data_IF_389361618453
#
_entry.id   IF_389361618453
#
_cell.length_a   1.000
_cell.length_b   1.000
_cell.length_c   1.000
_cell.angle_alpha   90.00
_cell.angle_beta   90.00
_cell.angle_gamma   90.00
#
_symmetry.space_group_name_H-M   'P 1'
#
loop_
_entity.id
_entity.type
_entity.pdbx_description
1 polymer ?
#
# COMPACT_ATOMS: atom_id res chain seq x y z
N UNK A 1 -41.60 -21.36 -21.56
CA UNK A 1 -39.89 -21.52 -20.78
C UNK A 1 -38.75 -20.73 -21.48
N UNK A 2 -38.40 -19.65 -20.67
CA UNK A 2 -37.03 -19.31 -21.27
C UNK A 2 -35.96 -20.48 -21.87
N UNK A 3 -35.69 -20.30 -22.65
CA UNK A 3 -34.08 -20.97 -23.55
C UNK A 3 -33.67 -21.04 -22.70
N UNK A 4 -32.93 -22.91 -22.19
CA UNK A 4 -31.91 -22.81 -21.35
C UNK A 4 -30.69 -22.35 -21.94
N UNK A 5 -30.05 -21.37 -21.14
CA UNK A 5 -28.91 -20.53 -21.25
C UNK A 5 -27.69 -21.97 -21.25
N UNK A 6 -27.03 -22.43 -21.91
CA UNK A 6 -25.75 -22.97 -21.71
C UNK A 6 -24.83 -22.37 -20.68
N UNK A 7 -24.40 -22.58 -20.03
CA UNK A 7 -23.83 -21.81 -19.26
C UNK A 7 -22.20 -21.90 -19.50
N UNK A 8 -21.37 -20.45 -19.53
CA UNK A 8 -20.55 -20.49 -20.34
C UNK A 8 -19.57 -19.82 -18.84
N UNK A 9 -18.35 -19.36 -19.59
CA UNK A 9 -17.27 -18.34 -18.53
C UNK A 9 -18.06 -16.78 -18.49
N UNK A 10 -19.00 -16.35 -18.89
CA UNK A 10 -19.60 -15.67 -19.07
C UNK A 10 -20.14 -14.97 -17.52
N UNK A 11 -21.37 -15.94 -17.61
CA UNK A 11 -21.82 -16.16 -15.98
C UNK A 11 -21.10 -15.98 -14.98
N UNK A 12 -20.14 -16.43 -15.06
CA UNK A 12 -19.19 -16.38 -13.84
C UNK A 12 -17.91 -15.42 -14.09
N UNK A 13 -17.84 -14.60 -12.86
CA UNK A 13 -16.48 -14.01 -12.68
C UNK A 13 -15.53 -14.00 -11.37
N UNK A 14 -14.80 -13.76 -10.95
CA UNK A 14 -13.82 -13.59 -9.72
C UNK A 14 -13.70 -11.92 -9.15
N UNK A 15 -14.51 -11.69 -7.73
CA UNK A 15 -14.55 -10.77 -7.86
C UNK A 15 -13.68 -10.45 -6.73
N UNK A 16 -13.28 -9.13 -6.03
CA UNK A 16 -12.31 -9.21 -4.92
C UNK A 16 -10.72 -8.63 -5.95
N UNK A 17 -10.13 -7.62 -4.43
CA UNK A 17 -8.80 -7.14 -5.28
C UNK A 17 -7.84 -8.31 -5.29
N UNK A 18 -6.75 -8.43 -6.60
CA UNK A 18 -5.54 -8.87 -6.84
C UNK A 18 -4.53 -8.28 -5.95
N UNK A 19 -4.89 -8.83 -4.35
CA UNK A 19 -3.15 -8.50 -3.77
C UNK A 19 -3.38 -9.74 -2.56
N UNK A 20 -2.23 -9.72 -1.87
CA UNK A 20 -1.98 -10.64 -0.41
C UNK A 20 -2.71 -9.35 0.52
N UNK A 21 -3.04 -10.94 1.53
CA UNK A 21 -4.12 -10.32 2.40
C UNK A 21 -5.61 -10.08 2.17
N UNK A 22 -5.79 -10.22 1.19
CA UNK A 22 -7.69 -9.97 0.68
C UNK A 22 -7.99 -11.16 -0.18
N UNK A 23 -9.28 -11.28 0.10
CA UNK A 23 -9.73 -12.83 -0.44
C UNK A 23 -10.90 -12.19 -1.67
N UNK A 24 -10.18 -13.06 -2.65
CA UNK A 24 -11.04 -13.36 -4.05
C UNK A 24 -12.06 -14.45 -3.27
N UNK A 25 -13.44 -13.92 -4.55
CA UNK A 25 -14.97 -14.73 -4.72
C UNK A 25 -15.00 -15.35 -6.01
N UNK A 26 -15.59 -16.19 -5.87
CA UNK A 26 -16.50 -16.52 -7.36
C UNK A 26 -17.91 -16.26 -7.11
N UNK A 27 -18.63 -15.17 -8.21
CA UNK A 27 -19.74 -15.13 -8.00
C UNK A 27 -19.87 -15.51 -9.62
N UNK A 28 -21.46 -16.03 -9.73
CA UNK A 28 -22.18 -16.58 -10.51
C UNK A 28 -23.19 -17.40 -10.32
N UNK A 29 -23.94 -17.47 -11.43
CA UNK A 29 -25.51 -18.12 -11.94
C UNK A 29 -25.53 -19.55 -11.61
N UNK A 30 -25.04 -19.91 -9.96
CA UNK A 30 -24.97 -21.24 -9.47
C UNK A 30 -26.26 -21.70 -9.39
N UNK A 31 -27.69 -21.01 -9.56
CA UNK A 31 -29.00 -21.61 -10.12
C UNK A 31 -28.98 -22.64 -11.63
N UNK A 32 -28.43 -22.01 -12.14
CA UNK A 32 -27.95 -23.31 -13.75
C UNK A 32 -28.02 -24.73 -13.71
N UNK A 33 -27.05 -24.41 -12.23
CA UNK A 33 -26.79 -25.88 -11.88
C UNK A 33 -27.69 -27.08 -11.01
N UNK A 34 -28.74 -26.25 -11.00
CA UNK A 34 -30.37 -26.79 -10.71
C UNK A 34 -31.24 -27.63 -12.08
N UNK A 35 -30.60 -27.47 -13.10
CA UNK A 35 -31.66 -27.46 -14.24
C UNK A 35 -32.34 -29.23 -14.37
N UNK A 36 -32.41 -30.52 -13.62
CA UNK A 36 -32.53 -31.89 -13.84
C UNK A 36 -33.90 -31.83 -12.88
N UNK A 37 -33.50 -31.12 -11.17
CA UNK A 37 -34.75 -31.56 -10.46
C UNK A 37 -34.94 -29.98 -9.95
N UNK A 38 -36.42 -29.55 -10.31
CA UNK A 38 -36.75 -28.27 -10.18
C UNK A 38 -36.44 -28.43 -8.44
N UNK A 39 -37.23 -29.13 -7.91
CA UNK A 39 -36.42 -29.18 -5.95
C UNK A 39 -35.11 -29.28 -5.38
N UNK A 40 -34.43 -29.81 -6.27
CA UNK A 40 -32.69 -29.99 -5.95
C UNK A 40 -32.18 -28.49 -5.21
N UNK A 41 -31.65 -28.56 -4.21
CA UNK A 41 -30.71 -27.31 -4.38
C UNK A 41 -29.08 -27.46 -5.00
N UNK A 42 -28.89 -26.54 -5.95
CA UNK A 42 -27.72 -26.54 -6.71
C UNK A 42 -26.88 -26.70 -5.94
N UNK A 43 -25.53 -27.51 -6.30
CA UNK A 43 -24.62 -27.97 -5.72
C UNK A 43 -23.29 -28.22 -6.50
N UNK A 44 -22.33 -27.28 -6.03
CA UNK A 44 -21.73 -26.81 -6.93
C UNK A 44 -19.82 -27.54 -5.90
N UNK A 45 -18.76 -27.25 -6.50
CA UNK A 45 -17.46 -27.44 -5.79
C UNK A 45 -16.66 -26.37 -6.68
N UNK A 46 -15.65 -25.93 -6.09
CA UNK A 46 -15.08 -24.47 -7.12
C UNK A 46 -13.29 -25.21 -6.53
N UNK A 47 -12.63 -25.00 -7.84
CA UNK A 47 -11.38 -25.72 -7.40
C UNK A 47 -10.36 -24.65 -8.48
N UNK A 48 -10.07 -23.82 -7.42
CA UNK A 48 -8.90 -22.60 -7.72
C UNK A 48 -7.92 -23.00 -7.93
N UNK A 49 -7.50 -22.28 -8.83
CA UNK A 49 -6.32 -22.31 -10.04
C UNK A 49 -4.30 -21.39 -9.85
N UNK A 50 -3.62 -21.70 -9.71
CA UNK A 50 -2.91 -20.13 -10.00
C UNK A 50 -2.16 -20.27 -11.17
N UNK A 51 -1.93 -19.46 -12.14
CA UNK A 51 -1.27 -19.75 -13.35
C UNK A 51 -1.86 -21.14 -13.73
N UNK A 52 -2.86 -21.68 -13.57
CA UNK A 52 -3.54 -22.74 -14.45
C UNK A 52 -3.64 -23.85 -13.73
N UNK A 53 -2.78 -23.73 -12.51
CA UNK A 53 -2.52 -24.95 -11.71
C UNK A 53 -3.05 -25.13 -10.93
N UNK A 54 -3.70 -26.52 -10.00
CA UNK A 54 -4.84 -26.10 -8.95
C UNK A 54 -3.63 -25.74 -7.81
N UNK A 55 -4.39 -24.78 -6.84
CA UNK A 55 -3.97 -24.87 -5.47
C UNK A 55 -4.31 -25.72 -4.30
N UNK A 56 -3.53 -25.95 -3.55
CA UNK A 56 -3.60 -27.49 -2.76
C UNK A 56 -2.93 -26.76 -1.11
N UNK A 57 -2.84 -26.62 -0.26
CA UNK A 57 -4.79 -27.68 -0.05
C UNK A 57 -6.06 -26.71 -0.34
N UNK A 58 -6.89 -27.08 -0.77
CA UNK A 58 -8.28 -26.11 -0.65
C UNK A 58 -8.20 -25.22 -0.10
N UNK A 59 -8.82 -23.73 -0.28
CA UNK A 59 -8.73 -23.03 0.90
C UNK A 59 -10.10 -23.64 1.57
N UNK A 60 -10.13 -22.87 2.36
CA UNK A 60 -11.58 -23.39 3.71
C UNK A 60 -12.80 -22.54 3.46
N UNK A 61 -13.44 -22.66 2.70
CA UNK A 61 -14.49 -21.91 2.24
C UNK A 61 -14.46 -22.09 0.72
N UNK A 62 -15.39 -22.80 -0.27
CA UNK A 62 -15.38 -23.58 -1.48
C UNK A 62 -15.33 -22.28 -2.43
N UNK A 63 -15.75 -21.16 -2.02
CA UNK A 63 -16.59 -19.72 -2.73
C UNK A 63 -15.31 -18.55 -2.62
N UNK A 64 -14.39 -18.54 -1.38
CA UNK A 64 -13.57 -17.82 -1.19
C UNK A 64 -11.84 -18.11 -1.53
N UNK A 65 -11.18 -17.42 -1.98
CA UNK A 65 -9.83 -17.53 -1.45
C UNK A 65 -8.91 -16.66 -1.44
N UNK A 66 -7.88 -16.72 -0.05
CA UNK A 66 -7.09 -15.64 0.40
C UNK A 66 -6.30 -15.67 -0.05
N UNK A 67 -5.49 -14.29 -0.44
CA UNK A 67 -4.32 -14.43 -1.41
C UNK A 67 -3.18 -14.47 -0.27
N UNK A 68 -2.04 -14.98 -0.90
CA UNK A 68 -0.71 -14.89 0.15
C UNK A 68 -0.09 -14.84 -0.83
N UNK A 69 1.29 -14.59 -0.19
CA UNK A 69 2.47 -13.87 -0.80
C UNK A 69 2.95 -15.05 -1.67
N UNK A 70 2.88 -16.20 -1.87
CA UNK A 70 2.78 -17.24 -3.21
C UNK A 70 2.67 -17.22 -4.23
N UNK A 71 1.12 -16.23 -4.23
CA UNK A 71 -0.39 -15.56 -5.19
C UNK A 71 0.99 -14.56 -5.76
N UNK A 72 1.90 -13.99 -5.38
CA UNK A 72 2.50 -12.87 -6.22
C UNK A 72 2.80 -13.03 -7.12
N UNK A 73 2.60 -12.11 -8.18
CA UNK A 73 2.74 -11.99 -9.71
C UNK A 73 2.18 -13.20 -10.78
N UNK A 74 1.05 -13.94 -9.62
CA UNK A 74 0.50 -15.28 -10.81
C UNK A 74 -1.17 -14.47 -10.87
N UNK A 75 -1.74 -15.13 -12.26
CA UNK A 75 -2.81 -14.60 -11.91
C UNK A 75 -3.95 -16.17 -11.51
N UNK A 76 -5.05 -15.84 -10.67
CA UNK A 76 -5.97 -16.87 -10.13
C UNK A 76 -6.87 -16.89 -10.64
N UNK A 77 -7.24 -18.30 -10.83
CA UNK A 77 -8.50 -18.50 -12.14
C UNK A 77 -8.97 -19.56 -10.55
N UNK A 78 -10.59 -19.81 -11.60
CA UNK A 78 -11.07 -21.03 -10.65
C UNK A 78 -12.14 -21.77 -11.64
N UNK A 79 -12.10 -23.31 -11.25
CA UNK A 79 -13.15 -24.08 -11.96
C UNK A 79 -14.12 -24.56 -11.50
N UNK A 80 -15.36 -24.37 -11.68
CA UNK A 80 -16.88 -24.38 -10.85
C UNK A 80 -17.31 -25.81 -11.65
N UNK A 81 -17.65 -26.81 -10.77
CA UNK A 81 -18.19 -28.14 -11.00
C UNK A 81 -19.42 -28.47 -10.34
N UNK A 82 -20.21 -28.35 -11.25
CA UNK A 82 -21.77 -28.65 -10.71
C UNK A 82 -21.63 -30.28 -10.35
N UNK A 83 -22.68 -30.17 -9.14
CA UNK A 83 -22.42 -32.10 -9.05
C UNK A 83 -23.68 -33.35 -9.32
N UNK A 84 -25.04 -31.71 -9.87
CA UNK A 84 -26.06 -32.89 -10.70
C UNK A 84 -26.67 -32.46 -11.17
N UNK A 85 -25.83 -31.68 -12.39
CA UNK A 85 -26.47 -31.15 -13.59
C UNK A 85 -26.54 -32.95 -14.81
N UNK A 86 -27.51 -32.78 -15.66
CA UNK A 86 -27.41 -33.89 -16.67
C UNK A 86 -26.63 -34.06 -17.50
N UNK A 87 -25.22 -33.32 -17.54
CA UNK A 87 -23.62 -33.49 -18.13
C UNK A 87 -23.08 -32.45 -16.65
N UNK A 88 -22.05 -33.27 -16.72
CA UNK A 88 -20.61 -32.23 -16.13
C UNK A 88 -20.47 -30.73 -16.41
N UNK A 89 -21.26 -29.56 -15.75
CA UNK A 89 -21.14 -28.14 -16.51
C UNK A 89 -19.17 -28.23 -15.82
N UNK A 90 -17.98 -28.21 -16.02
CA UNK A 90 -17.24 -27.51 -15.57
C UNK A 90 -17.41 -25.72 -16.61
N UNK A 91 -16.91 -24.81 -15.87
CA UNK A 91 -17.00 -23.62 -16.09
C UNK A 91 -15.78 -22.95 -15.56
N UNK A 92 -14.99 -22.97 -16.48
CA UNK A 92 -13.54 -21.92 -16.15
C UNK A 92 -14.02 -20.37 -15.99
N UNK A 93 -13.71 -20.31 -14.91
CA UNK A 93 -13.95 -18.99 -14.37
C UNK A 93 -12.85 -17.87 -15.13
N UNK A 94 -13.07 -16.61 -15.90
CA UNK A 94 -11.59 -15.79 -16.60
C UNK A 94 -10.84 -15.19 -15.00
N UNK A 95 -9.76 -15.09 -15.13
CA UNK A 95 -8.56 -14.60 -14.29
C UNK A 95 -8.75 -13.73 -14.03
N UNK A 96 -8.31 -13.38 -12.68
CA UNK A 96 -7.83 -12.15 -12.30
C UNK A 96 -7.10 -11.42 -12.46
N UNK A 97 -7.04 -9.95 -11.87
CA UNK A 97 -5.68 -9.55 -12.13
C UNK A 97 -4.18 -9.78 -11.61
N UNK A 98 -3.36 -9.29 -12.52
CA UNK A 98 -2.18 -10.23 -11.32
C UNK A 98 -2.19 -9.97 -9.79
N UNK A 99 -1.68 -10.84 -8.79
CA UNK A 99 -1.70 -10.33 -7.52
C UNK A 99 -0.87 -9.62 -7.49
N UNK A 100 -0.52 -8.64 -6.57
CA UNK A 100 0.32 -8.11 -5.86
C UNK A 100 0.45 -7.84 -4.88
N UNK A 101 1.69 -7.92 -3.79
CA UNK A 101 1.95 -8.29 -2.43
C UNK A 101 1.04 -7.31 -1.01
N UNK A 102 0.18 -6.16 -1.68
CA UNK A 102 -0.35 -5.19 -0.77
C UNK A 102 -1.85 -4.98 -1.58
N UNK A 103 -2.59 -4.44 -0.03
CA UNK A 103 -3.55 -3.66 -0.70
C UNK A 103 -3.52 -2.45 -0.94
N UNK A 104 -3.70 -2.08 -2.06
CA UNK A 104 -3.78 -0.33 -2.56
C UNK A 104 -4.76 -0.11 -1.95
N UNK A 105 -5.00 0.01 -0.41
CA UNK A 105 -5.95 1.10 -0.18
C UNK A 105 -4.92 2.67 0.31
N UNK A 106 -3.46 2.69 -0.80
CA UNK A 106 -3.41 3.74 -1.63
C UNK A 106 -3.26 3.52 -2.86
N UNK A 107 -4.46 3.83 -3.26
CA UNK A 107 -4.40 4.35 -4.75
C UNK A 107 -3.44 5.48 -4.84
N UNK A 108 -2.51 5.47 -5.60
CA UNK A 108 -2.17 6.83 -5.37
C UNK A 108 -2.69 8.38 -5.44
N UNK A 109 -1.69 9.62 -5.19
CA UNK A 109 -1.89 10.42 -5.71
C UNK A 109 -2.84 10.70 -6.64
N UNK A 110 -2.77 9.83 -7.50
CA UNK A 110 -3.70 10.37 -8.95
C UNK A 110 -4.55 8.83 -8.99
N UNK A 111 -4.84 8.32 -7.85
CA UNK A 111 -6.06 7.00 -8.10
C UNK A 111 -5.18 5.87 -9.19
N UNK A 112 -3.99 5.92 -9.64
CA UNK A 112 -3.77 4.44 -10.19
C UNK A 112 -3.20 3.54 -9.58
N UNK A 113 -3.35 3.11 -8.51
CA UNK A 113 -2.78 2.02 -7.53
C UNK A 113 -1.12 1.72 -7.68
N UNK A 114 -0.56 2.88 -7.84
CA UNK A 114 0.93 3.06 -7.36
C UNK A 114 1.49 4.14 -6.93
N UNK A 115 2.92 3.62 -5.63
CA UNK A 115 3.21 4.53 -4.67
C UNK A 115 3.77 6.04 -6.05
N UNK A 116 3.34 7.24 -5.64
CA UNK A 116 3.44 8.00 -6.13
C UNK A 116 4.61 8.85 -5.25
N UNK A 117 6.08 9.60 -5.77
CA UNK A 117 6.87 10.17 -5.13
C UNK A 117 6.83 11.65 -5.17
N UNK A 118 6.45 12.36 -4.04
CA UNK A 118 6.17 13.56 -4.21
C UNK A 118 7.97 14.17 -3.72
N UNK A 119 8.08 15.08 -4.02
CA UNK A 119 9.41 16.07 -4.03
C UNK A 119 9.37 17.62 -3.30
N UNK A 120 9.68 18.20 -2.74
CA UNK A 120 9.42 19.79 -2.32
C UNK A 120 10.89 20.17 -2.71
N UNK A 121 10.91 20.88 -3.69
CA UNK A 121 12.48 21.63 -4.16
C UNK A 121 13.17 23.06 -2.63
N UNK A 122 13.73 23.22 -2.95
CA UNK A 122 14.96 24.26 -2.51
C UNK A 122 13.71 25.62 -2.29
N UNK A 123 13.16 25.55 -3.37
CA UNK A 123 12.84 27.02 -3.57
C UNK A 123 11.22 27.25 -3.01
N UNK A 124 10.60 25.70 -2.69
CA UNK A 124 9.39 25.24 -1.99
C UNK A 124 8.57 25.20 -2.77
N UNK A 125 8.97 24.78 -3.99
CA UNK A 125 8.03 24.31 -4.33
C UNK A 125 7.71 22.64 -4.59
N UNK A 126 6.47 21.86 -4.63
CA UNK A 126 5.98 21.01 -4.34
C UNK A 126 5.59 19.87 -6.24
N UNK A 127 6.30 19.47 -6.06
CA UNK A 127 6.61 18.37 -7.38
C UNK A 127 5.88 16.85 -7.22
N UNK A 128 4.76 16.32 -7.69
CA UNK A 128 4.40 14.79 -7.71
C UNK A 128 5.09 13.92 -8.76
N UNK A 129 5.85 12.89 -8.72
CA UNK A 129 6.10 11.92 -9.97
C UNK A 129 5.46 10.93 -10.35
N UNK A 130 4.24 11.44 -11.05
CA UNK A 130 3.30 9.76 -10.70
C UNK A 130 4.05 8.20 -11.66
N UNK A 131 3.69 7.68 -11.37
CA UNK A 131 4.01 6.44 -11.76
C UNK A 131 3.21 6.11 -12.97
N UNK A 132 4.13 5.24 -13.81
CA UNK A 132 4.04 4.97 -15.11
C UNK A 132 3.12 3.45 -15.32
N UNK A 133 2.14 3.97 -16.03
CA UNK A 133 1.39 2.45 -16.07
C UNK A 133 1.91 1.75 -16.69
N UNK A 134 1.59 0.22 -16.42
CA UNK A 134 1.98 -0.88 -17.17
C UNK A 134 4.17 -1.12 -17.17
N UNK A 135 4.75 -0.13 -16.51
CA UNK A 135 6.40 0.01 -16.79
C UNK A 135 6.28 0.65 -15.47
N UNK A 136 8.50 0.17 -15.46
CA UNK A 136 9.12 1.04 -14.00
C UNK A 136 9.36 2.04 -14.07
N UNK A 137 9.17 3.07 -13.50
CA UNK A 137 9.81 4.64 -13.12
C UNK A 137 8.49 5.42 -12.89
N UNK A 138 8.81 6.35 -12.95
CA UNK A 138 8.05 7.89 -13.05
C UNK A 138 7.80 8.06 -14.49
N UNK A 139 6.24 8.93 -14.83
CA UNK A 139 6.20 10.06 -15.41
C UNK A 139 6.58 11.55 -15.69
N UNK A 140 6.32 12.50 -16.33
CA UNK A 140 7.10 13.53 -16.24
C UNK A 140 6.11 14.11 -14.98
N UNK A 141 7.48 15.17 -14.29
CA UNK A 141 6.77 15.43 -12.89
C UNK A 141 5.64 16.07 -13.26
N UNK A 142 4.69 16.80 -12.38
CA UNK A 142 3.38 17.77 -12.09
C UNK A 142 4.09 18.50 -11.28
N UNK A 143 3.73 19.91 -11.46
CA UNK A 143 3.59 21.28 -10.17
C UNK A 143 2.47 20.92 -9.59
N UNK A 144 2.66 20.82 -8.19
CA UNK A 144 1.15 21.01 -7.36
C UNK A 144 1.26 21.75 -6.82
N UNK A 145 2.28 22.86 -6.36
CA UNK A 145 2.14 24.42 -5.85
C UNK A 145 3.79 24.45 -5.85
N UNK A 146 3.70 26.46 -5.76
CA UNK A 146 4.85 26.85 -5.83
C UNK A 146 4.70 27.43 -3.88
N UNK A 147 4.40 27.05 -3.42
CA UNK A 147 4.72 27.84 -2.14
C UNK A 147 4.40 26.66 -0.56
N UNK A 148 4.76 25.66 -0.67
CA UNK A 148 5.12 24.36 0.22
C UNK A 148 6.19 24.25 0.85
N UNK A 149 6.87 25.92 1.00
CA UNK A 149 8.50 25.79 1.83
C UNK A 149 7.99 26.28 3.24
N UNK A 150 6.34 26.99 3.45
CA UNK A 150 6.02 27.29 4.60
C UNK A 150 5.33 26.54 5.62
N UNK A 151 5.43 24.78 5.20
CA UNK A 151 5.35 23.70 5.96
C UNK A 151 6.36 23.33 6.44
N UNK A 152 6.32 23.25 7.88
CA UNK A 152 7.84 22.45 8.54
C UNK A 152 7.91 20.43 7.86
N UNK A 153 6.73 20.06 7.78
CA UNK A 153 6.58 18.69 7.40
C UNK A 153 5.40 18.71 6.27
N UNK A 154 5.52 17.57 5.25
CA UNK A 154 4.80 17.12 4.56
C UNK A 154 4.35 15.50 5.19
N UNK A 155 3.79 14.70 4.99
CA UNK A 155 3.38 13.55 5.29
C UNK A 155 2.50 12.68 4.25
N UNK A 156 2.65 11.94 3.94
CA UNK A 156 1.99 11.12 3.39
C UNK A 156 1.06 10.39 4.13
N UNK A 157 -0.29 10.65 3.95
CA UNK A 157 -1.49 10.18 4.93
C UNK A 157 -2.29 9.22 4.47
N UNK A 158 -2.09 8.70 3.22
CA UNK A 158 -2.81 7.69 2.60
C UNK A 158 -4.26 8.09 2.14
N UNK A 159 -5.19 7.04 2.25
CA UNK A 159 -6.57 7.42 2.63
C UNK A 159 -7.65 7.50 3.66
N UNK A 160 -7.43 8.77 4.09
CA UNK A 160 -7.67 9.18 5.73
C UNK A 160 -8.93 9.12 5.83
N UNK A 161 -10.06 9.73 4.34
CA UNK A 161 -11.29 10.18 4.80
C UNK A 161 -11.76 8.58 4.25
N UNK A 162 -11.38 7.70 3.45
CA UNK A 162 -12.15 6.16 3.38
C UNK A 162 -12.87 6.34 2.11
N UNK A 163 -12.48 7.71 1.30
CA UNK A 163 -13.40 7.55 0.04
C UNK A 163 -12.79 7.53 -1.20
N UNK A 164 -11.23 6.60 -1.35
CA UNK A 164 -10.40 5.88 -2.06
C UNK A 164 -9.67 6.83 -2.60
N UNK A 165 -9.12 8.15 -2.22
CA UNK A 165 -7.90 8.94 -2.68
C UNK A 165 -7.13 9.26 -1.33
N UNK A 166 -6.32 9.51 -1.86
CA UNK A 166 -5.30 9.49 -0.98
C UNK A 166 -4.62 11.67 -0.38
N UNK A 167 -4.75 11.35 0.82
CA UNK A 167 -4.65 12.91 1.06
C UNK A 167 -3.30 13.22 1.66
N UNK A 168 -2.84 14.60 1.76
CA UNK A 168 -1.85 14.69 2.27
C UNK A 168 -2.11 15.63 3.50
N UNK A 169 -1.05 15.41 4.44
CA UNK A 169 -0.93 15.83 6.02
C UNK A 169 0.54 17.00 5.95
N UNK A 170 0.03 17.63 6.50
CA UNK A 170 1.37 19.01 6.39
C UNK A 170 1.11 19.46 8.31
N UNK A 171 2.27 19.91 8.59
CA UNK A 171 3.03 20.73 9.37
C UNK A 171 3.05 22.22 9.37
N UNK A 172 2.64 22.70 10.11
CA UNK A 172 3.14 24.02 10.25
C UNK A 172 4.07 24.63 11.41
N UNK A 173 5.03 25.85 11.38
CA UNK A 173 5.55 26.52 12.14
C UNK A 173 4.73 26.52 13.34
N UNK A 174 3.79 26.83 13.53
CA UNK A 174 2.75 27.30 14.31
C UNK A 174 2.39 25.76 15.55
N UNK A 175 2.58 24.99 14.41
CA UNK A 175 2.37 23.31 15.07
C UNK A 175 1.15 22.76 14.66
N UNK A 176 0.09 23.45 13.82
CA UNK A 176 -1.44 23.01 13.60
C UNK A 176 -0.50 22.02 12.52
N UNK A 177 -1.51 21.01 12.47
CA UNK A 177 -1.89 19.95 11.58
C UNK A 177 -3.35 20.44 10.94
N UNK A 178 -2.40 19.94 9.19
CA UNK A 178 -3.47 20.29 7.91
C UNK A 178 -3.99 19.25 7.11
N UNK A 179 -5.18 18.70 6.66
CA UNK A 179 -5.41 17.76 5.81
C UNK A 179 -6.10 18.33 4.35
N UNK A 180 -5.30 18.24 3.40
CA UNK A 180 -5.00 18.37 2.03
C UNK A 180 -6.38 16.85 1.52
N UNK A 181 -7.53 17.43 1.53
CA UNK A 181 -8.45 16.50 0.86
C UNK A 181 -7.99 15.99 -0.72
N UNK A 182 -7.54 14.42 -1.27
CA UNK A 182 -6.90 14.66 -2.47
C UNK A 182 -8.19 14.11 -3.49
N UNK A 183 -8.35 14.65 -4.33
CA UNK A 183 -9.07 14.22 -5.57
C UNK A 183 -8.84 13.11 -6.74
N UNK A 184 -7.52 12.41 -6.19
CA UNK A 184 -7.09 10.59 -6.60
C UNK A 184 -7.31 11.33 -7.97
N UNK A 185 -6.66 12.43 -8.51
CA UNK A 185 -6.25 12.76 -9.80
C UNK A 185 -4.72 13.60 -10.15
N UNK A 186 -3.97 13.56 -8.52
CA UNK A 186 -2.57 14.26 -8.18
C UNK A 186 -2.93 15.62 -8.20
N UNK A 187 -3.94 16.09 -8.01
CA UNK A 187 -4.47 17.72 -7.34
C UNK A 187 -5.04 17.99 -6.23
N UNK A 188 -5.44 19.29 -5.82
CA UNK A 188 -6.22 19.18 -4.98
C UNK A 188 -7.78 20.13 -5.01
N UNK A 189 -8.68 20.27 -4.51
CA UNK A 189 -9.47 21.10 -4.69
C UNK A 189 -9.39 22.44 -4.69
N UNK A 190 -9.43 23.34 -5.43
CA UNK A 190 -9.05 24.26 -5.91
C UNK A 190 -10.08 25.34 -4.87
N UNK A 191 -11.01 25.52 -4.26
CA UNK A 191 -11.91 26.30 -4.05
C UNK A 191 -11.63 25.74 -2.16
N UNK A 192 -10.67 24.55 -2.02
CA UNK A 192 -11.00 23.87 -0.59
C UNK A 192 -9.45 24.42 0.27
N UNK A 193 -10.09 25.09 1.23
CA UNK A 193 -9.05 25.52 2.19
C UNK A 193 -8.17 23.88 2.81
N UNK A 194 -7.63 23.42 3.37
CA UNK A 194 -6.72 22.11 4.07
C UNK A 194 -7.80 22.66 5.34
N UNK A 195 -7.96 21.53 5.89
CA UNK A 195 -8.65 21.75 7.48
C UNK A 195 -7.52 20.82 8.32
N UNK A 196 -7.70 22.04 9.06
CA UNK A 196 -6.78 22.00 10.42
C UNK A 196 -7.50 20.87 11.23
N UNK A 197 -7.03 19.86 11.37
CA UNK A 197 -7.03 18.50 11.83
C UNK A 197 -6.49 18.13 13.47
N UNK A 198 -5.54 19.20 13.62
CA UNK A 198 -4.83 19.21 15.43
C UNK A 198 -3.97 20.21 15.50
N UNK A 199 -3.25 20.15 16.08
CA UNK A 199 -2.43 21.39 16.88
C UNK A 199 -1.14 20.32 17.71
N UNK A 200 -0.04 21.20 18.35
CA UNK A 200 1.04 20.81 18.52
C UNK A 200 2.41 19.76 18.32
N UNK A 201 1.95 19.49 16.83
CA UNK A 201 2.75 18.48 16.05
C UNK A 201 4.29 19.36 15.71
N UNK A 202 4.48 20.45 16.62
CA UNK A 202 5.56 21.09 16.60
C UNK A 202 6.20 20.18 17.56
N UNK A 203 5.64 19.91 18.71
CA UNK A 203 6.48 18.89 19.70
C UNK A 203 6.78 17.32 19.17
N UNK A 204 6.90 17.36 18.11
CA UNK A 204 7.09 15.84 17.45
C UNK A 204 8.66 16.37 16.86
N UNK A 205 9.52 14.78 17.23
CA UNK A 205 10.78 15.03 16.44
C UNK A 205 10.34 14.50 14.83
N UNK A 206 10.03 13.07 14.75
CA UNK A 206 9.29 12.76 13.40
C UNK A 206 7.65 12.28 13.22
N UNK A 207 7.30 12.48 12.50
CA UNK A 207 6.19 12.10 12.10
C UNK A 207 6.09 11.01 10.84
N UNK A 208 4.93 9.62 10.69
CA UNK A 208 4.98 9.53 9.20
C UNK A 208 3.70 8.80 9.20
N UNK A 209 3.22 8.28 8.08
CA UNK A 209 1.73 7.50 8.38
C UNK A 209 2.22 6.63 7.33
N UNK A 210 2.37 4.90 8.72
CA UNK A 210 2.22 3.83 8.13
C UNK A 210 1.37 3.30 7.22
N UNK A 211 -0.10 3.59 7.05
CA UNK A 211 -1.16 2.85 6.87
C UNK A 211 -1.78 2.46 8.04
N UNK A 212 -2.67 1.46 8.13
CA UNK A 212 -3.22 0.66 8.93
C UNK A 212 -2.61 0.02 9.79
N UNK A 213 -2.13 0.60 10.92
CA UNK A 213 -1.15 0.10 11.74
C UNK A 213 -1.69 -1.06 12.84
N UNK A 214 -2.86 -0.66 13.32
CA UNK A 214 -3.70 -1.27 14.30
C UNK A 214 -4.30 -2.68 13.91
N UNK A 215 -4.89 -2.80 12.46
CA UNK A 215 -5.28 -3.35 11.76
C UNK A 215 -7.14 -2.91 11.69
N UNK A 216 -7.71 -2.14 11.84
CA UNK A 216 -8.98 -1.61 12.43
C UNK A 216 -9.66 -1.03 10.70
N UNK A 217 -8.72 -0.81 9.58
CA UNK A 217 -9.36 -1.16 8.57
C UNK A 217 -9.18 0.56 8.27
N UNK A 218 -8.53 1.50 8.90
CA UNK A 218 -8.38 3.08 8.82
C UNK A 218 -6.41 3.36 8.93
N UNK A 219 -6.31 4.15 8.03
CA UNK A 219 -4.64 5.02 8.10
C UNK A 219 -4.48 5.79 9.42
N UNK A 220 -3.66 5.22 9.91
CA UNK A 220 -2.84 5.64 11.20
C UNK A 220 -1.35 6.76 11.04
N UNK A 221 -1.21 7.43 12.07
CA UNK A 221 0.23 8.13 12.25
C UNK A 221 0.91 8.02 13.05
N UNK A 222 1.94 7.40 12.71
CA UNK A 222 2.97 7.08 14.10
C UNK A 222 4.24 8.59 14.13
N UNK A 223 4.50 9.37 15.65
CA UNK A 223 5.12 9.75 15.69
C UNK A 223 5.97 9.89 16.89
N UNK A 224 7.13 10.43 17.03
CA UNK A 224 8.21 10.02 18.16
C UNK A 224 8.09 11.75 18.50
N UNK A 225 8.17 11.21 19.97
CA UNK A 225 9.10 12.89 20.69
C UNK A 225 10.15 12.79 20.72
N UNK A 226 11.10 14.16 21.32
CA UNK A 226 12.28 13.87 21.64
C UNK A 226 13.22 13.42 22.38
N UNK A 227 12.22 12.80 23.18
CA UNK A 227 12.59 12.21 24.63
C UNK A 227 13.00 10.69 24.31
N UNK A 228 12.32 10.36 22.78
CA UNK A 228 12.27 9.14 22.42
C UNK A 228 11.00 8.33 22.76
N UNK A 229 10.31 8.82 23.15
CA UNK A 229 8.41 7.95 23.10
C UNK A 229 8.08 8.21 21.51
N UNK A 230 7.37 6.82 21.28
CA UNK A 230 6.73 6.99 19.86
C UNK A 230 5.66 6.40 20.74
N UNK A 231 4.70 6.96 20.05
CA UNK A 231 3.19 7.47 19.85
C UNK A 231 2.45 6.59 18.63
N UNK A 232 1.15 6.16 18.28
CA UNK A 232 0.57 5.46 17.79
C UNK A 232 -0.20 7.30 17.92
N UNK A 233 -0.99 7.40 16.45
CA UNK A 233 -2.10 8.24 16.43
C UNK A 233 -3.64 7.37 15.79
N UNK A 234 -3.94 6.81 16.38
CA UNK A 234 -5.27 5.46 15.91
C UNK A 234 -6.02 6.52 15.27
N UNK A 235 -6.34 6.30 13.65
CA UNK A 235 -7.61 7.00 13.44
C UNK A 235 -8.74 5.94 13.26
N UNK A 236 -10.16 6.34 13.58
CA UNK A 236 -11.24 5.26 13.51
C UNK A 236 -12.26 5.73 12.54
N UNK A 237 -13.42 5.15 12.30
CA UNK A 237 -14.48 5.71 11.53
C UNK A 237 -14.89 6.94 12.25
N UNK A 238 -15.37 7.32 13.24
CA UNK A 238 -15.29 8.67 14.01
C UNK A 238 -14.19 9.84 14.12
N UNK A 239 -13.16 9.54 13.88
CA UNK A 239 -11.94 10.39 13.88
C UNK A 239 -11.01 9.55 14.58
N UNK A 240 -10.30 10.54 14.94
CA UNK A 240 -8.57 10.65 15.69
C UNK A 240 -9.47 9.72 16.94
N UNK A 241 -8.64 8.64 17.77
CA UNK A 241 -8.72 8.33 18.98
C UNK A 241 -7.45 8.94 19.52
N UNK A 242 -7.72 8.85 20.85
CA UNK A 242 -6.35 9.05 22.36
C UNK A 242 -5.01 8.29 21.40
N UNK A 243 -4.00 8.39 21.71
CA UNK A 243 -2.79 8.31 20.99
C UNK A 243 -2.04 7.41 22.17
N UNK A 244 -1.70 6.19 21.42
CA UNK A 244 -1.33 4.67 21.81
C UNK A 244 0.35 4.58 22.39
N UNK A 245 1.31 4.83 23.71
CA UNK A 245 2.37 4.52 23.48
C UNK A 245 2.85 3.19 23.24
N UNK A 246 3.61 3.26 22.11
CA UNK A 246 3.63 2.41 21.38
C UNK A 246 5.55 2.12 21.16
N UNK A 247 6.25 2.31 22.18
CA UNK A 247 8.04 2.22 21.75
C UNK A 247 8.16 3.47 22.38
N UNK A 248 9.72 3.62 23.00
CA UNK A 248 10.86 3.81 23.68
C UNK A 248 11.97 3.69 23.20
N UNK A 249 12.65 5.01 23.45
CA UNK A 249 14.11 5.02 22.65
C UNK A 249 14.31 5.29 21.29
N UNK A 250 13.13 5.66 20.57
CA UNK A 250 13.46 6.26 19.42
C UNK A 250 14.26 7.04 18.87
N UNK A 251 14.82 8.11 19.60
CA UNK A 251 15.87 9.12 19.41
C UNK A 251 17.05 8.94 19.19
N UNK A 252 17.16 7.45 19.15
CA UNK A 252 18.71 6.69 18.58
C UNK A 252 18.46 6.98 16.99
N UNK A 253 17.46 6.76 16.31
CA UNK A 253 16.71 6.89 15.17
C UNK A 253 16.74 8.57 14.60
N UNK A 254 17.45 8.85 13.50
CA UNK A 254 17.39 10.11 12.66
C UNK A 254 16.79 10.22 11.67
N UNK A 255 16.35 8.60 11.00
CA UNK A 255 14.81 8.84 9.99
C UNK A 255 14.15 7.43 10.46
N UNK A 256 12.83 7.98 9.66
CA UNK A 256 11.82 6.57 9.63
C UNK A 256 11.59 6.66 8.68
N UNK A 257 10.80 5.64 8.07
CA UNK A 257 10.12 5.95 6.38
C UNK A 257 9.33 4.56 6.15
N UNK A 258 7.91 4.36 5.50
CA UNK A 258 7.17 4.08 5.90
C UNK A 258 6.63 3.12 4.83
N UNK A 259 7.56 2.14 4.10
CA UNK A 259 7.64 1.45 2.80
C UNK A 259 6.39 0.47 2.70
N UNK A 260 5.46 0.64 3.58
CA UNK A 260 4.30 -0.34 3.63
C UNK A 260 4.70 -1.81 4.29
N UNK A 261 4.20 -3.28 3.99
CA UNK A 261 4.24 -4.29 4.17
C UNK A 261 6.15 -4.67 3.32
N UNK A 262 7.00 -4.01 3.91
CA UNK A 262 7.79 -4.93 3.39
C UNK A 262 8.73 -5.75 3.34
N UNK A 263 8.18 -6.91 4.32
CA UNK A 263 8.92 -7.81 4.79
C UNK A 263 7.83 -9.40 4.04
N UNK A 264 6.45 -8.86 3.62
CA UNK A 264 5.26 -9.80 2.99
C UNK A 264 4.46 -10.56 3.74
N UNK A 265 4.78 -9.81 5.45
CA UNK A 265 3.71 -10.74 6.45
C UNK A 265 2.17 -10.25 6.47
N UNK A 266 1.78 -8.89 5.32
CA UNK A 266 0.42 -8.96 5.15
C UNK A 266 0.34 -7.09 6.21
N UNK A 267 1.56 -7.14 6.50
CA UNK A 267 1.13 -5.71 7.82
C UNK A 267 2.13 -4.94 7.38
N UNK A 268 1.93 -3.70 7.62
CA UNK A 268 2.06 -2.24 7.64
C UNK A 268 4.17 -2.72 8.22
N UNK A 269 4.60 -2.28 7.46
CA UNK A 269 6.27 -1.89 7.90
C UNK A 269 6.61 -0.64 8.61
N UNK A 270 7.92 -0.79 9.56
CA UNK A 270 8.42 0.74 9.00
C UNK A 270 10.01 0.60 8.76
N UNK A 271 10.81 1.09 8.03
CA UNK A 271 12.28 0.98 7.85
C UNK A 271 12.67 2.32 9.11
N UNK A 272 13.86 2.13 10.04
CA UNK A 272 14.40 3.20 10.61
C UNK A 272 16.25 3.09 10.80
N UNK A 273 16.34 4.60 10.05
CA UNK A 273 17.95 4.41 9.97
C UNK A 273 18.29 5.18 11.92
N UNK A 274 19.85 4.24 12.04
CA UNK A 274 20.18 5.40 13.21
C UNK A 274 21.29 6.63 12.43
N UNK A 275 21.82 7.08 13.21
CA UNK A 275 22.91 8.09 13.21
C UNK A 275 24.39 7.54 12.72
N UNK A 276 24.72 6.12 12.62
CA UNK A 276 25.71 5.42 11.92
C UNK A 276 25.47 4.88 10.81
N UNK A 277 24.12 4.92 10.09
CA UNK A 277 23.95 4.65 8.93
C UNK A 277 23.42 3.00 9.10
N UNK A 278 23.05 2.66 10.08
CA UNK A 278 22.62 1.51 10.07
C UNK A 278 21.08 1.38 10.19
N UNK A 279 20.36 0.95 9.05
CA UNK A 279 19.03 0.70 8.87
C UNK A 279 18.40 -0.79 9.42
N UNK A 280 16.92 -0.39 10.04
CA UNK A 280 16.43 -1.51 10.73
C UNK A 280 15.02 -1.42 10.44
N UNK A 281 14.70 -2.94 9.77
CA UNK A 281 13.40 -3.02 9.74
C UNK A 281 12.47 -3.35 11.23
N UNK A 282 11.53 -2.15 11.33
CA UNK A 282 10.45 -2.54 12.47
C UNK A 282 9.14 -3.23 11.74
N UNK A 283 9.22 -4.87 12.51
CA UNK A 283 7.54 -5.71 11.14
C UNK A 283 6.71 -4.87 12.19
N UNK A 284 5.46 -4.18 11.98
CA UNK A 284 3.96 -4.21 12.13
C UNK A 284 3.72 -5.34 12.60
N UNK A 285 2.81 -5.70 13.76
CA UNK A 285 1.71 -7.04 14.15
C UNK A 285 0.29 -7.22 13.99
N UNK A 286 0.39 -5.76 13.04
CA UNK A 286 -1.47 -5.57 12.36
C UNK A 286 -2.26 -5.21 13.53
N UNK A 287 -1.30 -4.96 14.58
CA UNK A 287 -2.42 -4.38 16.18
C UNK A 287 -1.73 -3.42 16.82
N UNK A 288 -1.37 -2.77 16.32
CA UNK A 288 -0.64 -1.62 17.19
C UNK A 288 0.75 -1.91 17.61
N UNK A 289 1.31 -2.96 17.60
CA UNK A 289 3.01 -3.40 17.96
C UNK A 289 3.80 -3.40 16.96
N UNK A 290 4.56 -4.36 17.63
CA UNK A 290 5.51 -4.20 16.77
C UNK A 290 6.22 -5.62 16.75
N UNK A 291 6.65 -6.34 15.72
CA UNK A 291 7.66 -7.74 15.73
C UNK A 291 9.30 -7.28 16.21
N UNK A 292 10.00 -8.65 15.99
CA UNK A 292 11.09 -8.32 16.61
C UNK A 292 12.18 -7.41 15.61
N UNK A 293 12.85 -6.43 15.70
CA UNK A 293 13.85 -5.51 14.71
C UNK A 293 14.91 -5.99 13.95
N UNK A 294 15.07 -6.39 12.90
CA UNK A 294 16.44 -7.10 12.16
C UNK A 294 17.10 -6.13 11.72
N UNK A 295 18.46 -5.54 11.45
CA UNK A 295 19.28 -5.19 10.46
C UNK A 295 19.11 -5.23 9.07
N UNK A 296 18.77 -4.84 8.80
CA UNK A 296 18.44 -4.69 6.91
C UNK A 296 19.74 -4.25 6.39
N UNK A 297 20.36 -3.15 6.31
CA UNK A 297 21.78 -2.67 6.00
C UNK A 297 22.19 -1.55 6.65
N UNK A 298 23.39 -1.20 6.08
CA UNK A 298 24.59 -0.37 6.88
C UNK A 298 24.95 0.38 5.71
N UNK A 299 25.50 1.85 6.09
CA UNK A 299 26.09 2.83 5.02
C UNK A 299 25.38 4.05 4.77
N UNK A 300 23.77 3.62 5.20
CA UNK A 300 22.72 4.44 4.27
C UNK A 300 23.08 5.97 4.85
N UNK A 301 24.36 6.24 5.60
CA UNK A 301 24.33 7.72 6.13
C UNK A 301 25.21 8.83 4.83
N UNK A 302 25.70 7.47 3.82
CA UNK A 302 26.06 7.99 2.48
C UNK A 302 25.08 8.68 1.47
N UNK A 303 23.97 8.60 1.79
CA UNK A 303 22.86 9.23 1.62
C UNK A 303 21.95 10.46 2.15
N UNK A 304 21.78 11.63 1.55
CA UNK A 304 21.01 12.65 2.05
C UNK A 304 19.87 12.54 2.21
N UNK A 305 19.38 11.76 0.98
CA UNK A 305 17.93 11.72 1.75
C UNK A 305 17.41 10.28 1.55
N UNK A 306 16.17 9.48 1.48
CA UNK A 306 15.91 8.41 1.71
C UNK A 306 14.46 8.40 2.15
N UNK A 307 13.76 7.62 1.01
CA UNK A 307 12.24 7.71 1.37
C UNK A 307 11.67 6.59 0.77
N UNK A 308 10.22 6.14 1.01
CA UNK A 308 9.82 4.87 -0.25
C UNK A 308 9.56 5.16 -1.44
N UNK A 309 9.25 4.22 -2.05
CA UNK A 309 9.56 4.42 -3.34
C UNK A 309 8.04 3.61 -3.98
N UNK A 310 7.73 2.51 -2.98
CA UNK A 310 6.41 1.92 -3.41
C UNK A 310 7.11 0.70 -4.12
N UNK A 311 6.53 0.07 -4.79
CA UNK A 311 6.68 -1.25 -5.99
C UNK A 311 7.38 -0.63 -7.39
N UNK A 312 8.52 0.25 -7.45
CA UNK A 312 9.02 1.21 -8.81
C UNK A 312 9.36 0.30 -9.62
N UNK A 313 9.72 -1.32 -9.32
CA UNK A 313 9.72 -1.73 -10.85
C UNK A 313 9.53 -2.66 -10.88
N UNK A 314 7.82 -2.92 -10.44
CA UNK A 314 6.47 -3.87 -11.08
C UNK A 314 6.82 -5.19 -10.24
N UNK A 315 7.55 -5.68 -9.62
CA UNK A 315 7.72 -7.00 -9.37
C UNK A 315 6.80 -7.55 -7.83
N UNK A 316 5.96 -6.68 -7.37
CA UNK A 316 5.00 -6.69 -6.42
C UNK A 316 5.53 -6.69 -5.40
N UNK A 317 6.28 -5.91 -5.06
CA UNK A 317 7.23 -5.85 -3.90
C UNK A 317 7.53 -4.36 -3.68
N UNK A 318 7.85 -3.70 -2.19
CA UNK A 318 8.12 -2.27 -1.95
C UNK A 318 9.50 -1.88 -1.86
N UNK A 319 9.88 -1.09 -2.51
CA UNK A 319 10.89 -0.78 -2.76
C UNK A 319 10.72 0.55 -2.01
N UNK A 320 12.77 1.14 -2.18
CA UNK A 320 13.42 2.42 -1.23
C UNK A 320 14.32 2.97 -2.24
N UNK A 321 13.86 4.23 -2.24
CA UNK A 321 14.29 5.88 -2.85
C UNK A 321 15.57 5.83 -1.77
N UNK A 322 17.29 6.48 -2.47
CA UNK A 322 17.92 7.14 -2.05
C UNK A 322 18.51 8.32 -2.96
N UNK A 323 18.89 9.39 -2.14
CA UNK A 323 19.95 10.64 -3.04
C UNK A 323 21.17 10.99 -2.21
N UNK A 324 22.17 10.82 -3.55
CA UNK A 324 23.31 10.54 -2.40
C UNK A 324 23.82 12.47 -2.71
N UNK A 325 24.72 13.22 -2.36
CA UNK A 325 25.33 14.58 -2.32
C UNK A 325 25.41 14.67 -3.81
N UNK A 326 25.85 13.76 -4.65
CA UNK A 326 26.06 14.13 -5.67
C UNK A 326 24.84 14.51 -6.61
N UNK A 327 23.46 14.06 -6.23
CA UNK A 327 22.25 14.22 -6.89
C UNK A 327 21.92 13.24 -7.76
N UNK A 328 22.26 11.57 -7.65
CA UNK A 328 22.61 10.76 -7.94
C UNK A 328 20.98 10.31 -7.38
N UNK A 329 20.03 9.85 -8.12
CA UNK A 329 18.91 9.14 -7.05
C UNK A 329 18.48 7.29 -7.33
N UNK A 330 19.11 6.69 -6.29
CA UNK A 330 19.49 5.07 -6.13
C UNK A 330 18.02 4.40 -5.90
N UNK A 331 18.03 4.01 -6.59
CA UNK A 331 16.32 2.78 -6.38
C UNK A 331 16.81 1.25 -5.90
N UNK A 332 16.43 1.01 -4.18
CA UNK A 332 17.13 -0.31 -3.80
C UNK A 332 15.71 -0.87 -3.61
N UNK A 333 15.94 -2.12 -4.46
CA UNK A 333 14.79 -3.15 -4.70
C UNK A 333 14.23 -4.06 -3.36
N UNK A 334 13.38 -3.89 -3.25
CA UNK A 334 13.31 -5.28 -2.07
C UNK A 334 12.94 -6.48 -2.41
N UNK A 335 13.18 -7.25 -1.85
CA UNK A 335 12.68 -8.37 -1.91
C UNK A 335 11.44 -9.41 -1.30
N UNK A 336 10.62 -8.30 -0.69
CA UNK A 336 9.30 -8.72 -0.55
C UNK A 336 9.48 -9.82 1.28
N UNK A 337 10.54 -9.73 1.70
CA UNK A 337 11.04 -10.69 2.50
C UNK A 337 11.55 -9.96 3.51
N UNK A 338 11.87 -8.46 3.09
CA UNK A 338 12.31 -7.07 4.17
C UNK A 338 13.88 -7.06 3.91
N UNK A 339 14.26 -7.51 2.91
CA UNK A 339 15.86 -7.64 2.39
C UNK A 339 15.86 -6.79 1.02
N UNK A 340 16.76 -6.99 -0.15
CA UNK A 340 16.82 -5.87 -1.26
C UNK A 340 17.73 -6.89 -1.64
N UNK A 341 16.47 -7.17 -3.44
CA UNK A 341 16.93 -7.77 -4.76
C UNK A 341 18.24 -7.41 -5.28
N UNK A 342 18.42 -5.74 -4.93
CA UNK A 342 19.55 -4.71 -6.14
C UNK A 342 19.33 -3.45 -5.46
N UNK A 343 19.98 -3.02 -6.32
CA UNK A 343 20.27 -1.51 -6.34
C UNK A 343 20.91 -0.96 -7.52
N UNK A 344 19.92 0.46 -8.13
CA UNK A 344 20.37 1.05 -9.60
C UNK A 344 20.56 2.41 -9.22
N UNK A 345 21.00 2.71 -10.08
CA UNK A 345 20.93 4.46 -10.52
C UNK A 345 19.59 4.52 -11.62
N UNK A 346 19.00 5.31 -11.07
CA UNK A 346 17.45 5.39 -11.59
C UNK A 346 17.37 6.90 -12.69
N UNK A 347 18.13 8.39 -12.01
CA UNK A 347 18.44 9.15 -12.35
C UNK A 347 19.74 10.15 -11.39
N UNK A 348 19.84 11.53 -11.93
CA UNK A 348 20.54 12.57 -11.96
C UNK A 348 20.15 13.88 -11.42
N UNK A 349 20.41 14.67 -10.43
CA UNK A 349 20.72 16.10 -10.73
C UNK A 349 19.01 16.24 -9.64
N UNK A 350 18.98 15.18 -8.45
CA UNK A 350 18.00 15.51 -7.38
C UNK A 350 18.00 16.03 -6.01
N UNK A 351 19.63 16.45 -6.35
CA UNK A 351 20.42 17.46 -4.86
C UNK A 351 19.38 18.73 -5.07
N UNK A 352 18.20 18.93 -5.93
CA UNK A 352 17.84 20.12 -6.32
C UNK A 352 16.30 20.14 -5.23
N UNK A 353 15.96 18.97 -4.64
CA UNK A 353 15.05 18.73 -3.36
C UNK A 353 15.83 18.96 -1.87
N UNK A 354 15.17 19.51 -1.06
CA UNK A 354 15.11 19.42 0.13
C UNK A 354 14.39 17.94 1.07
N UNK A 355 13.68 17.81 0.79
CA UNK A 355 13.10 16.71 1.18
C UNK A 355 11.98 15.90 0.23
N UNK A 356 12.06 14.51 0.47
CA UNK A 356 10.96 13.46 -0.76
C UNK A 356 10.20 12.68 -0.18
N UNK A 357 8.92 12.57 -0.57
CA UNK A 357 8.53 12.00 0.68
C UNK A 357 7.19 11.03 -0.06
#
# INVERSE_FOLDING_TARGET
MPSAHAVDGEDFSIQGPAFVGSGLSVKGAYEYFSACDPNAQPSYSVQWLRDGQPVYPEPNFSQFYDLDIEDVGSRISAVVTGSNACEPAQVVVPESDVVRSQPMRAEGFTGRGVFELLGRRHDGALLLYPGQDGAQGWTSPQLIGPNWGSYTRIIGGGDLTSDGKTELLTADGSGRLWMFWGRGDGTFPSNAYPSEIGWGWNAMDKVVGPGDFDGDGYNDLLATEPNGNLYLYPKAARGWTPRVHVGQGWNVMDLLITPGDFNGDGTVDILAKDKVGRLFLYGGNGRGGWLSPRLVGQGWNALSKIGSAGDFNRDGFNDVHGVNSAGELLMYYGDGRGGWKGVETVGWGWNIFNALY
#
